data_IF_281799007305
#
_entry.id   IF_281799007305
#
_cell.length_a   1.000
_cell.length_b   1.000
_cell.length_c   1.000
_cell.angle_alpha   90.00
_cell.angle_beta   90.00
_cell.angle_gamma   90.00
#
_symmetry.space_group_name_H-M   'P 1'
#
loop_
_entity.id
_entity.type
_entity.pdbx_description
1 polymer ?
#
# COMPACT_ATOMS: atom_id res chain seq x y z
N UNK A 1 -24.72 -3.62 21.83
CA UNK A 1 -23.78 -3.48 21.57
C UNK A 1 -22.92 -4.50 21.48
N UNK A 2 -22.47 -5.07 20.39
CA UNK A 2 -21.98 -6.45 20.47
C UNK A 2 -20.44 -5.97 21.49
N UNK A 3 -20.73 -7.30 22.67
CA UNK A 3 -19.30 -7.13 23.83
C UNK A 3 -18.49 -8.26 23.00
N UNK A 4 -17.36 -7.34 22.10
CA UNK A 4 -16.44 -8.32 21.75
C UNK A 4 -15.34 -8.71 22.98
N UNK A 5 -14.46 -10.19 22.86
CA UNK A 5 -13.86 -10.53 23.81
C UNK A 5 -12.65 -9.92 23.94
N UNK A 6 -11.93 -9.50 24.94
CA UNK A 6 -10.92 -8.34 25.03
C UNK A 6 -9.43 -9.15 24.28
N UNK A 7 -9.16 -10.43 24.11
CA UNK A 7 -8.44 -10.63 23.16
C UNK A 7 -8.64 -10.24 22.14
N UNK A 8 -10.19 -10.38 21.46
CA UNK A 8 -10.00 -9.86 19.69
C UNK A 8 -10.14 -8.77 19.51
N UNK A 9 -10.52 -7.70 20.55
CA UNK A 9 -10.05 -6.46 20.59
C UNK A 9 -8.58 -6.10 19.99
N UNK A 10 -7.67 -6.97 20.93
CA UNK A 10 -6.70 -6.86 20.97
C UNK A 10 -5.71 -7.24 19.08
N UNK A 11 -6.06 -8.15 19.06
CA UNK A 11 -6.07 -8.49 18.00
C UNK A 11 -6.08 -7.90 16.94
N UNK A 12 -7.53 -7.59 16.56
CA UNK A 12 -8.42 -6.64 15.49
C UNK A 12 -7.18 -5.22 15.11
N UNK A 13 -7.29 -4.38 16.82
CA UNK A 13 -6.25 -3.26 16.78
C UNK A 13 -4.73 -3.85 16.46
N UNK A 14 -4.18 -4.82 16.60
CA UNK A 14 -2.81 -4.91 16.06
C UNK A 14 -2.98 -4.88 14.44
N UNK A 15 -3.55 -5.61 13.92
CA UNK A 15 -3.74 -5.75 12.46
C UNK A 15 -4.20 -4.49 12.13
N UNK A 16 -5.04 -3.64 12.58
CA UNK A 16 -4.97 -2.50 11.76
C UNK A 16 -3.82 -1.24 12.19
N UNK A 17 -3.32 -1.40 12.80
CA UNK A 17 -1.74 -0.64 13.72
C UNK A 17 -0.93 -1.29 12.43
N UNK A 18 -0.84 -2.39 12.02
CA UNK A 18 0.40 -2.90 10.73
C UNK A 18 -0.75 -2.52 9.31
N UNK A 19 -1.92 -2.76 8.74
CA UNK A 19 -2.16 -2.29 7.82
C UNK A 19 -2.05 -1.15 7.47
N UNK A 20 -2.41 -0.03 8.43
CA UNK A 20 -1.82 1.35 8.58
C UNK A 20 -0.95 2.03 8.20
N UNK A 21 0.23 1.18 8.53
CA UNK A 21 1.77 1.50 8.60
C UNK A 21 2.08 0.87 6.92
N UNK A 22 1.35 -0.71 6.50
CA UNK A 22 1.75 -0.93 5.02
C UNK A 22 1.18 0.03 4.38
N UNK A 23 -0.17 0.59 4.44
CA UNK A 23 -0.81 1.58 3.27
C UNK A 23 0.29 2.99 3.30
N UNK A 24 0.48 3.48 4.47
CA UNK A 24 1.34 4.73 4.71
C UNK A 24 2.98 4.14 3.76
N UNK A 25 3.59 3.59 3.99
CA UNK A 25 4.69 3.28 3.56
C UNK A 25 4.31 3.00 2.10
N UNK A 26 3.30 1.78 1.67
CA UNK A 26 3.40 0.82 0.19
C UNK A 26 2.62 1.35 -0.86
N UNK A 27 1.55 2.47 0.08
CA UNK A 27 0.78 3.09 -1.06
C UNK A 27 1.29 3.76 -2.43
N UNK A 28 2.73 4.51 -2.21
CA UNK A 28 3.44 5.21 -2.63
C UNK A 28 4.53 4.37 -3.80
N UNK A 29 5.17 3.45 -3.36
CA UNK A 29 5.52 2.42 -4.03
C UNK A 29 5.09 1.91 -5.00
N UNK A 30 3.78 1.20 -4.56
CA UNK A 30 3.01 0.68 -5.44
C UNK A 30 2.10 1.20 -7.08
N UNK A 31 2.31 2.94 -6.93
CA UNK A 31 1.79 3.80 -7.68
C UNK A 31 2.75 3.70 -8.26
N UNK A 32 3.93 3.60 -8.16
CA UNK A 32 5.33 4.48 -9.12
C UNK A 32 4.90 2.98 -9.41
N UNK A 33 5.24 1.81 -9.16
CA UNK A 33 5.63 0.75 -9.91
C UNK A 33 4.38 0.36 -11.14
N UNK A 34 3.03 0.55 -10.68
CA UNK A 34 2.17 0.80 -11.87
C UNK A 34 2.66 1.43 -12.98
N UNK A 35 2.60 3.11 -12.46
CA UNK A 35 3.01 3.83 -13.36
C UNK A 35 3.80 3.36 -14.06
N UNK A 36 5.33 2.94 -13.98
CA UNK A 36 6.18 2.43 -14.85
C UNK A 36 6.00 1.47 -15.41
N UNK A 37 5.13 0.52 -15.08
CA UNK A 37 4.93 -1.03 -15.60
C UNK A 37 3.88 -0.81 -16.82
N UNK A 38 2.84 0.31 -16.97
CA UNK A 38 2.23 0.75 -17.58
C UNK A 38 2.37 1.62 -18.89
N UNK A 39 4.00 2.10 -18.88
CA UNK A 39 4.46 2.73 -19.61
C UNK A 39 4.12 3.79 -20.00
N UNK A 40 4.56 4.78 -21.09
CA UNK A 40 3.83 6.13 -21.66
C UNK A 40 3.63 5.44 -22.77
N UNK A 41 3.09 7.03 -23.45
CA UNK A 41 2.43 6.56 -24.99
C UNK A 41 3.43 5.79 -25.95
N UNK A 42 2.56 4.83 -27.39
CA UNK A 42 3.70 4.97 -27.67
C UNK A 42 4.67 5.59 -28.69
N UNK A 43 6.19 5.34 -28.33
CA UNK A 43 7.15 6.67 -28.94
C UNK A 43 7.95 7.17 -27.65
N UNK A 44 7.26 7.25 -26.35
CA UNK A 44 8.43 7.81 -24.87
C UNK A 44 9.02 6.32 -24.62
N UNK A 45 10.14 7.09 -23.70
CA UNK A 45 10.97 6.20 -23.22
C UNK A 45 10.68 5.54 -22.02
N UNK A 46 11.04 4.37 -22.01
CA UNK A 46 10.49 3.99 -20.40
C UNK A 46 10.96 4.58 -19.10
N UNK A 47 9.90 4.78 -18.54
CA UNK A 47 10.00 5.88 -17.08
C UNK A 47 11.32 5.21 -16.43
N UNK A 48 11.98 5.58 -16.28
CA UNK A 48 13.06 5.02 -15.15
C UNK A 48 13.41 5.92 -14.00
N UNK A 49 13.33 5.06 -12.76
CA UNK A 49 13.29 5.56 -10.95
C UNK A 49 14.58 6.82 -10.99
N UNK A 50 15.83 6.56 -12.29
CA UNK A 50 17.19 7.30 -12.37
C UNK A 50 17.59 8.06 -13.47
N UNK A 51 17.14 9.26 -14.00
CA UNK A 51 17.43 9.90 -15.08
C UNK A 51 19.14 9.77 -15.36
#
# INVERSE_FOLDING_TARGET
MVKMRPETKKRVQTVIKFSKTAFHWGFIPLIIYLGLKQGGEPGMPEPTLLR
#
